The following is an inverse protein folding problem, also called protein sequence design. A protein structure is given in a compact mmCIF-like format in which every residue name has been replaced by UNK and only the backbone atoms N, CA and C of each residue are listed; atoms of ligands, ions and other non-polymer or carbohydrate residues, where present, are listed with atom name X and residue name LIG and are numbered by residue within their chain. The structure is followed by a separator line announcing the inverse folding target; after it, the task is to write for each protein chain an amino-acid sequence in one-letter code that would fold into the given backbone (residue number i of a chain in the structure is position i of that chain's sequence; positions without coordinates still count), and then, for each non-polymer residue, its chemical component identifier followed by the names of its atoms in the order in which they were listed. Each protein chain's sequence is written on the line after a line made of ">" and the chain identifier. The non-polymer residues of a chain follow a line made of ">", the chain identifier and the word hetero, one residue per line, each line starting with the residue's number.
data_IF_153805689618
#
_entry.id   IF_153805689618
#
_cell.length_a   1.000
_cell.length_b   1.000
_cell.length_c   1.000
_cell.angle_alpha   90.00
_cell.angle_beta   90.00
_cell.angle_gamma   90.00
#
_symmetry.space_group_name_H-M   'P 1'
#
loop_
_entity.id
_entity.type
_entity.pdbx_description
1 polymer ?
#
# COMPACT_ATOMS: atom_id res chain seq x y z
N UNK A 1 -9.87 8.02 36.75
CA UNK A 1 -9.38 6.50 37.19
C UNK A 1 -7.91 6.41 36.73
N UNK A 2 -7.40 5.45 37.64
CA UNK A 2 -5.66 5.40 37.25
C UNK A 2 -5.68 4.31 36.54
N UNK A 3 -5.03 4.69 35.32
CA UNK A 3 -4.43 3.38 34.16
C UNK A 3 -3.13 2.45 34.67
N UNK A 4 -3.94 1.49 34.73
CA UNK A 4 -3.09 0.30 35.43
C UNK A 4 -1.57 -0.13 34.42
N UNK A 5 -0.73 -0.28 34.80
CA UNK A 5 0.72 -0.25 33.85
C UNK A 5 0.20 -1.10 32.91
N UNK A 6 -0.30 -2.40 33.17
CA UNK A 6 -0.41 -3.30 31.54
C UNK A 6 -1.37 -2.60 30.69
N UNK A 7 -2.62 -1.78 31.11
CA UNK A 7 -3.06 -0.84 30.17
C UNK A 7 -2.34 0.50 29.57
N UNK A 8 -1.57 0.75 30.29
CA UNK A 8 -0.50 1.91 29.95
C UNK A 8 0.56 1.26 29.10
N UNK A 9 0.44 0.12 29.00
CA UNK A 9 1.90 -0.29 28.05
C UNK A 9 1.19 -0.88 26.70
N UNK A 10 0.02 -1.67 26.71
CA UNK A 10 -0.70 -1.95 26.23
C UNK A 10 -1.09 -1.09 24.86
N UNK A 11 -1.70 0.27 25.68
CA UNK A 11 -1.85 1.32 24.94
C UNK A 11 -0.24 1.73 23.90
N UNK A 12 0.18 1.98 25.11
CA UNK A 12 1.80 2.51 24.15
C UNK A 12 2.41 1.36 23.26
N UNK A 13 2.44 0.92 23.42
CA UNK A 13 2.64 -0.30 21.84
C UNK A 13 2.02 -0.22 20.87
N UNK A 14 0.79 -0.45 20.90
CA UNK A 14 -0.34 0.15 20.10
C UNK A 14 0.20 1.63 19.40
N UNK A 15 0.10 2.87 19.84
CA UNK A 15 0.58 4.05 19.45
C UNK A 15 2.06 3.95 18.91
N UNK A 16 3.01 2.93 19.42
CA UNK A 16 4.45 3.10 18.96
C UNK A 16 4.04 2.12 17.61
N UNK A 17 3.37 1.13 17.09
CA UNK A 17 3.02 0.21 16.10
C UNK A 17 2.59 1.04 15.17
N UNK A 18 1.32 2.03 15.67
CA UNK A 18 1.12 2.62 14.49
C UNK A 18 1.80 4.11 14.23
N UNK A 19 2.34 4.81 14.84
CA UNK A 19 3.06 5.81 14.71
C UNK A 19 4.59 5.53 13.93
N UNK A 20 4.91 4.51 13.80
CA UNK A 20 6.19 3.73 13.55
C UNK A 20 5.81 2.80 11.88
N UNK A 21 4.66 2.77 11.60
CA UNK A 21 3.81 1.42 10.75
C UNK A 21 4.99 0.32 10.95
N UNK A 22 5.06 0.09 12.09
CA UNK A 22 5.41 -1.12 12.69
C UNK A 22 5.40 -2.36 13.35
N UNK A 23 4.78 -3.76 13.11
CA UNK A 23 4.58 -4.47 14.53
C UNK A 23 5.39 -5.33 15.46
N UNK A 24 6.98 -4.60 14.67
CA UNK A 24 8.57 -5.24 15.50
C UNK A 24 8.53 -4.12 15.72
N UNK A 25 8.91 -4.26 17.58
CA UNK A 25 8.90 -3.31 18.55
C UNK A 25 10.34 -3.17 19.41
N UNK A 26 11.60 -2.87 18.79
CA UNK A 26 12.99 -3.04 19.55
C UNK A 26 12.40 -2.76 20.65
N UNK A 27 13.07 -3.63 21.72
CA UNK A 27 12.60 -2.85 23.79
C UNK A 27 13.42 -1.98 23.89
N UNK A 28 14.94 -1.87 23.66
CA UNK A 28 15.30 -0.21 23.78
C UNK A 28 15.03 0.76 23.27
N UNK A 29 14.40 0.51 22.29
CA UNK A 29 13.77 1.97 21.73
C UNK A 29 12.28 2.64 22.02
N UNK A 30 11.90 1.58 22.19
CA UNK A 30 10.72 1.75 22.74
C UNK A 30 10.70 2.25 24.29
N UNK A 31 11.33 1.73 25.20
CA UNK A 31 12.00 1.86 26.47
C UNK A 31 12.45 3.35 26.47
N UNK A 32 12.86 3.59 25.30
CA UNK A 32 13.55 5.11 25.64
C UNK A 32 12.29 5.86 25.28
N UNK A 33 11.31 5.93 24.41
CA UNK A 33 10.28 6.96 23.84
C UNK A 33 9.23 6.67 24.67
N UNK A 34 9.09 5.32 25.16
CA UNK A 34 7.52 5.68 25.15
C UNK A 34 7.55 5.18 27.18
N UNK A 35 8.68 4.64 28.12
CA UNK A 35 8.63 4.96 29.25
C UNK A 35 8.23 6.24 30.16
N UNK A 36 8.92 7.01 29.51
CA UNK A 36 8.29 8.74 30.49
C UNK A 36 6.87 8.70 29.76
N UNK A 37 6.14 8.26 29.03
CA UNK A 37 5.14 8.49 28.84
C UNK A 37 3.74 7.50 29.82
N UNK A 38 4.59 6.58 29.73
CA UNK A 38 3.76 5.29 30.81
C UNK A 38 3.96 6.35 32.39
N UNK A 39 5.29 6.65 32.57
CA UNK A 39 5.21 6.93 34.00
C UNK A 39 4.43 8.06 34.43
N UNK A 40 4.40 8.78 33.33
CA UNK A 40 3.02 10.29 33.60
C UNK A 40 1.51 9.80 33.68
N UNK A 41 1.46 9.01 32.53
CA UNK A 41 -0.41 8.37 32.30
C UNK A 41 -0.47 7.58 33.79
N UNK A 42 0.46 6.59 34.34
CA UNK A 42 0.27 5.42 35.34
C UNK A 42 0.21 6.47 36.95
N UNK A 43 0.89 7.50 37.27
CA UNK A 43 1.14 8.43 37.86
C UNK A 43 2.30 7.35 38.70
N UNK A 44 3.42 6.31 38.46
CA UNK A 44 4.31 5.63 39.15
C UNK A 44 5.14 6.31 39.55
N UNK A 45 5.42 6.15 41.30
CA UNK A 45 6.25 6.86 41.87
C UNK A 45 7.49 5.94 42.24
N UNK A 46 7.58 4.26 41.38
CA UNK A 46 8.44 3.31 41.43
C UNK A 46 9.89 3.62 41.42
N UNK A 47 10.82 3.34 41.74
CA UNK A 47 12.42 3.12 42.01
C UNK A 47 12.93 2.39 40.33
N UNK A 48 12.57 2.15 39.70
CA UNK A 48 12.97 0.58 38.74
C UNK A 48 11.02 1.01 37.89
N UNK A 49 10.81 1.45 37.11
CA UNK A 49 10.14 1.65 36.20
C UNK A 49 10.06 0.85 35.16
N UNK A 50 11.41 0.92 34.54
CA UNK A 50 12.25 0.31 33.06
C UNK A 50 11.94 -1.32 33.80
N UNK A 51 12.59 -1.82 35.14
CA UNK A 51 12.15 -3.80 35.35
C UNK A 51 10.17 -3.28 35.68
N UNK A 52 9.98 -2.54 36.05
CA UNK A 52 8.69 -2.79 36.05
C UNK A 52 7.66 -3.00 34.31
N UNK A 53 8.34 -2.12 33.51
CA UNK A 53 7.93 -2.48 32.26
C UNK A 53 8.10 -3.65 31.50
N UNK A 54 8.99 -3.71 31.68
CA UNK A 54 10.33 -5.26 31.40
C UNK A 54 9.57 -6.36 32.13
N UNK A 55 8.95 -6.49 33.15
CA UNK A 55 7.88 -7.51 33.67
C UNK A 55 7.00 -7.78 32.93
N UNK A 56 5.94 -6.49 32.80
CA UNK A 56 4.81 -6.24 32.06
C UNK A 56 4.59 -6.70 30.61
N UNK A 57 6.19 -6.49 29.70
CA UNK A 57 6.16 -7.37 28.64
C UNK A 57 6.33 -8.62 28.85
N UNK A 58 6.82 -9.08 29.74
CA UNK A 58 6.59 -10.35 29.65
C UNK A 58 5.59 -10.73 30.35
N UNK A 59 4.77 -10.34 31.10
CA UNK A 59 3.13 -10.90 31.10
C UNK A 59 2.28 -10.48 29.78
N UNK A 60 2.35 -9.53 28.88
CA UNK A 60 1.80 -9.38 27.81
C UNK A 60 2.10 -10.42 26.83
N UNK A 61 3.55 -11.35 26.63
CA UNK A 61 4.07 -12.02 26.10
C UNK A 61 3.40 -13.61 26.73
N UNK A 62 3.30 -13.90 27.73
CA UNK A 62 2.50 -15.00 28.55
C UNK A 62 0.74 -15.09 28.11
N UNK A 63 0.87 -13.86 27.96
CA UNK A 63 -0.90 -13.50 27.74
C UNK A 63 -1.33 -13.62 26.27
N UNK A 64 0.08 -13.93 25.58
CA UNK A 64 -0.35 -13.94 24.06
C UNK A 64 -0.65 -12.70 23.07
N UNK A 65 -0.18 -11.54 23.73
CA UNK A 65 -0.63 -10.13 23.07
C UNK A 65 1.05 -9.58 22.40
N UNK A 66 2.24 -10.54 22.69
CA UNK A 66 3.15 -10.29 22.26
C UNK A 66 3.81 -11.53 21.75
N UNK A 67 4.70 -11.42 21.02
CA UNK A 67 5.55 -12.75 20.65
C UNK A 67 6.96 -12.08 20.28
N UNK A 68 8.13 -12.79 21.18
CA UNK A 68 9.47 -12.65 21.07
C UNK A 68 10.08 -13.47 20.06
N UNK A 69 10.20 -12.59 19.02
CA UNK A 69 11.12 -13.14 17.84
C UNK A 69 12.73 -13.37 18.09
N UNK A 70 13.39 -12.64 18.87
CA UNK A 70 15.12 -12.51 18.56
C UNK A 70 15.36 -11.93 20.10
N UNK A 71 16.73 -11.79 20.59
CA UNK A 71 17.05 -10.55 21.29
C UNK A 71 16.67 -9.24 21.33
N UNK A 72 15.71 -8.99 22.51
CA UNK A 72 14.96 -7.31 22.52
C UNK A 72 13.89 -7.31 21.57
N UNK A 73 14.24 -8.27 20.36
CA UNK A 73 12.43 -7.84 19.81
C UNK A 73 11.62 -8.60 19.66
N UNK A 74 10.20 -7.67 20.50
CA UNK A 74 9.00 -8.27 20.48
C UNK A 74 8.08 -8.08 19.23
N UNK A 75 7.33 -8.73 18.95
CA UNK A 75 6.19 -8.87 17.71
C UNK A 75 4.88 -8.53 18.38
N UNK A 76 3.62 -7.57 17.63
CA UNK A 76 2.81 -7.51 18.59
C UNK A 76 1.81 -8.89 18.05
N UNK A 77 0.67 -9.57 18.85
CA UNK A 77 0.08 -10.63 18.20
C UNK A 77 -1.62 -10.13 17.47
N UNK A 78 -1.67 -8.66 17.98
CA UNK A 78 -2.61 -7.73 17.66
C UNK A 78 -3.00 -6.82 17.45
N UNK A 79 -2.53 -5.81 16.37
CA UNK A 79 -2.66 -4.79 16.23
C UNK A 79 -4.18 -5.12 15.92
N UNK A 80 -4.94 -4.08 16.23
CA UNK A 80 -6.68 -4.14 15.91
C UNK A 80 -6.57 -3.31 14.86
N UNK A 81 -6.74 -3.73 13.80
CA UNK A 81 -6.51 -3.37 12.27
C UNK A 81 -7.97 -3.19 11.85
N UNK A 82 -8.55 -2.02 12.96
CA UNK A 82 -9.82 -1.36 12.82
C UNK A 82 -9.92 0.01 11.68
N UNK A 83 -9.03 0.21 11.10
CA UNK A 83 -8.61 1.16 10.41
C UNK A 83 -7.61 1.85 9.20
N UNK A 84 -6.89 0.88 9.56
CA UNK A 84 -5.40 1.05 8.94
C UNK A 84 -5.12 0.52 8.12
N UNK A 85 -5.73 -0.51 7.58
CA UNK A 85 -5.48 -1.70 6.44
C UNK A 85 -5.19 -1.24 5.21
N UNK A 86 -5.73 0.46 4.80
CA UNK A 86 -4.87 1.10 3.76
C UNK A 86 -2.95 2.13 3.78
N UNK A 87 -2.83 1.90 5.31
CA UNK A 87 -1.63 2.48 5.25
C UNK A 87 -0.55 1.86 5.69
N UNK A 88 -0.98 0.75 5.77
CA UNK A 88 0.60 -0.59 6.04
C UNK A 88 0.75 -1.22 4.67
N UNK A 89 2.36 -1.30 4.42
CA UNK A 89 2.34 -2.08 3.11
C UNK A 89 2.66 -3.22 3.06
N UNK A 90 1.89 -3.30 1.46
CA UNK A 90 1.64 -4.63 1.31
C UNK A 90 2.67 -5.83 1.77
N UNK A 91 3.98 -5.63 1.58
CA UNK A 91 4.90 -6.45 2.83
C UNK A 91 5.07 -6.59 3.63
N UNK A 92 4.03 -5.48 4.53
CA UNK A 92 4.19 -5.78 6.20
C UNK A 92 3.12 -6.51 6.31
N UNK A 93 1.84 -6.46 5.40
CA UNK A 93 0.92 -7.74 5.51
C UNK A 93 1.24 -8.79 5.27
N UNK A 94 1.65 -9.28 4.20
CA UNK A 94 2.01 -10.45 3.77
C UNK A 94 3.16 -11.02 4.81
N UNK A 95 3.83 -10.54 5.16
CA UNK A 95 4.80 -10.87 6.30
C UNK A 95 3.71 -11.27 7.83
N UNK A 96 3.00 -10.66 8.11
CA UNK A 96 1.86 -11.03 9.05
C UNK A 96 1.64 -12.25 8.92
N UNK A 97 0.78 -12.37 7.54
CA UNK A 97 -0.01 -13.25 6.94
C UNK A 97 1.06 -14.61 7.27
N UNK A 98 2.07 -15.50 6.50
CA UNK A 98 3.07 -15.81 6.72
C UNK A 98 3.59 -16.74 8.22
N UNK A 99 3.82 -15.14 8.66
CA UNK A 99 4.09 -15.71 10.35
C UNK A 99 2.97 -16.21 11.36
N UNK A 100 1.41 -16.25 10.51
CA UNK A 100 0.99 -16.87 11.44
C UNK A 100 0.45 -15.53 12.53
N UNK A 101 0.58 -14.58 12.34
CA UNK A 101 0.43 -12.99 12.98
C UNK A 101 -0.78 -12.70 12.97
N UNK A 102 -1.74 -12.75 11.60
CA UNK A 102 -3.19 -12.30 11.41
C UNK A 102 -3.70 -13.44 11.22
N UNK A 103 -4.28 -13.22 12.32
CA UNK A 103 -5.77 -14.84 12.12
C UNK A 103 -6.61 -14.33 10.98
N UNK A 104 -6.89 -15.19 10.04
CA UNK A 104 -7.68 -14.97 8.89
C UNK A 104 -8.75 -15.68 9.36
N UNK A 105 -9.53 -14.45 10.43
CA UNK A 105 -11.23 -14.12 10.87
C UNK A 105 -12.03 -13.33 10.02
N UNK A 106 -13.24 -13.95 10.43
CA UNK A 106 -14.14 -12.94 9.56
C UNK A 106 -13.67 -11.57 10.00
N UNK A 107 -13.65 -10.29 9.20
CA UNK A 107 -13.26 -8.81 9.79
C UNK A 107 -15.26 -8.32 9.40
N UNK A 108 -15.51 -7.65 10.69
CA UNK A 108 -16.76 -6.81 11.00
C UNK A 108 -16.62 -5.47 9.99
N UNK A 109 -17.27 -5.68 8.66
CA UNK A 109 -16.82 -4.04 8.14
C UNK A 109 -18.28 -3.45 8.37
N UNK A 110 -18.18 -2.18 8.97
CA UNK A 110 -18.77 -1.19 9.30
C UNK A 110 -18.80 0.29 8.17
N UNK A 111 -19.94 0.81 7.38
CA UNK A 111 -20.18 1.90 6.54
C UNK A 111 -19.86 3.05 7.50
N UNK A 112 -18.51 3.61 7.59
CA UNK A 112 -18.24 4.81 8.35
C UNK A 112 -18.06 5.94 7.73
N UNK A 113 -18.74 7.06 7.62
CA UNK A 113 -18.90 7.85 6.95
C UNK A 113 -17.27 9.08 6.76
N UNK A 114 -16.93 8.78 5.66
CA UNK A 114 -15.46 9.17 5.27
C UNK A 114 -15.28 9.76 4.43
N UNK A 115 -15.05 11.21 5.09
CA UNK A 115 -15.40 12.43 4.49
C UNK A 115 -13.92 12.46 3.47
N UNK A 116 -14.13 11.43 2.05
CA UNK A 116 -12.54 11.73 1.09
C UNK A 116 -13.10 13.26 0.46
N UNK A 117 -11.54 13.21 -0.21
CA UNK A 117 -11.45 14.03 -1.21
C UNK A 117 -11.89 13.73 -2.44
N UNK A 118 -13.11 14.35 -2.86
CA UNK A 118 -13.67 13.61 -4.01
C UNK A 118 -13.06 14.39 -5.74
N UNK A 119 -12.52 12.97 -6.15
CA UNK A 119 -11.69 13.90 -7.71
C UNK A 119 -12.88 14.11 -8.42
N UNK A 120 -12.27 15.97 -8.99
CA UNK A 120 -13.91 16.10 -9.60
C UNK A 120 -13.02 16.15 -10.74
N UNK A 121 -13.90 15.55 -12.16
CA UNK A 121 -13.61 15.82 -13.75
C UNK A 121 -13.05 14.58 -14.14
N UNK A 122 -12.70 13.32 -13.15
CA UNK A 122 -12.56 11.86 -13.45
C UNK A 122 -13.71 11.49 -15.01
N UNK A 123 -14.99 11.68 -15.02
CA UNK A 123 -15.81 11.19 -15.50
C UNK A 123 -15.75 11.96 -16.99
N UNK A 124 -15.49 13.18 -16.77
CA UNK A 124 -15.39 13.88 -18.44
C UNK A 124 -13.97 13.15 -19.39
N UNK A 125 -12.67 13.10 -18.04
CA UNK A 125 -11.66 12.65 -18.24
C UNK A 125 -11.84 10.87 -19.23
N UNK A 126 -11.88 10.27 -18.18
CA UNK A 126 -12.57 8.91 -18.94
C UNK A 126 -13.35 8.76 -20.34
N UNK A 127 -13.98 9.68 -20.35
CA UNK A 127 -14.81 9.51 -21.81
C UNK A 127 -14.21 10.01 -22.64
N UNK A 128 -13.37 10.87 -22.50
CA UNK A 128 -12.33 11.33 -23.83
C UNK A 128 -10.85 10.16 -23.65
N UNK A 129 -10.95 9.78 -22.61
CA UNK A 129 -9.51 8.39 -22.69
C UNK A 129 -10.09 7.37 -23.74
N UNK A 130 -11.15 7.06 -23.22
CA UNK A 130 -11.75 5.78 -24.27
C UNK A 130 -11.97 6.03 -25.32
N UNK A 131 -12.59 6.80 -25.88
CA UNK A 131 -12.73 7.65 -27.06
C UNK A 131 -11.79 7.64 -28.17
N UNK A 132 -10.38 8.52 -27.47
CA UNK A 132 -9.04 8.71 -28.11
C UNK A 132 -8.75 6.86 -28.27
N UNK A 133 -8.73 6.17 -27.45
CA UNK A 133 -8.53 4.91 -27.80
C UNK A 133 -9.93 3.66 -28.57
N UNK A 134 -10.54 4.44 -28.92
CA UNK A 134 -11.45 3.78 -29.72
C UNK A 134 -12.50 2.85 -29.13
N UNK A 135 -12.19 2.92 -28.04
CA UNK A 135 -13.54 2.05 -26.58
C UNK A 135 -12.90 0.85 -26.42
N UNK A 136 -11.55 0.79 -26.55
CA UNK A 136 -11.30 -0.49 -26.53
C UNK A 136 -9.46 -0.39 -25.66
N UNK A 137 -8.81 -1.27 -25.26
CA UNK A 137 -7.96 -1.28 -24.43
C UNK A 137 -6.48 -1.37 -25.45
N UNK A 138 -5.48 -0.07 -25.24
CA UNK A 138 -4.73 -0.13 -25.77
C UNK A 138 -3.55 -1.22 -26.54
N UNK A 139 -3.82 -2.35 -25.39
CA UNK A 139 -3.01 -3.61 -25.67
C UNK A 139 -3.49 -5.03 -26.03
N UNK A 140 -5.06 -4.89 -26.26
CA UNK A 140 -5.64 -6.11 -26.07
C UNK A 140 -6.75 -6.00 -26.83
N UNK A 141 -7.88 -6.88 -27.04
CA UNK A 141 -8.92 -6.53 -28.07
C UNK A 141 -10.17 -6.33 -27.50
N UNK A 142 -9.70 -6.11 -25.29
CA UNK A 142 -10.84 -6.31 -24.56
C UNK A 142 -11.19 -4.48 -25.16
N UNK A 143 -12.70 -4.17 -25.24
CA UNK A 143 -13.68 -2.98 -25.64
C UNK A 143 -14.88 -2.93 -24.78
N UNK A 144 -15.04 -3.77 -23.69
CA UNK A 144 -16.25 -3.37 -22.68
C UNK A 144 -15.94 -2.75 -21.63
N UNK A 145 -16.55 -1.64 -21.65
CA UNK A 145 -16.47 -0.33 -21.25
C UNK A 145 -16.61 -0.40 -19.25
N UNK A 146 -17.01 -1.39 -18.61
CA UNK A 146 -16.86 -2.47 -17.68
C UNK A 146 -15.60 -2.49 -17.01
N UNK A 147 -14.79 -3.08 -18.29
CA UNK A 147 -13.20 -3.67 -18.24
C UNK A 147 -12.42 -2.92 -18.54
N UNK A 148 -12.60 -1.28 -18.93
CA UNK A 148 -11.90 -0.33 -19.12
C UNK A 148 -11.30 0.60 -18.50
N UNK A 149 -10.53 1.12 -18.41
CA UNK A 149 -9.41 2.25 -16.91
C UNK A 149 -9.07 2.94 -17.92
N UNK A 150 -8.51 4.19 -17.39
CA UNK A 150 -8.21 5.78 -17.82
C UNK A 150 -6.95 5.48 -16.75
N UNK A 151 -5.97 5.16 -17.46
CA UNK A 151 -4.86 4.44 -16.26
C UNK A 151 -4.21 6.04 -17.05
N UNK A 152 -3.47 6.51 -15.27
CA UNK A 152 -2.14 7.93 -15.57
C UNK A 152 -1.17 6.66 -15.91
N UNK A 153 0.00 8.03 -16.66
CA UNK A 153 1.00 7.28 -16.70
C UNK A 153 1.82 7.67 -15.79
N UNK A 154 1.96 9.06 -15.63
CA UNK A 154 2.38 10.23 -14.29
C UNK A 154 1.00 10.09 -13.58
N UNK A 155 1.65 9.23 -12.14
CA UNK A 155 0.37 8.59 -10.81
C UNK A 155 -0.36 10.02 -10.68
N UNK A 156 -1.64 10.29 -10.28
CA UNK A 156 -2.10 10.96 -9.44
C UNK A 156 -1.34 11.92 -8.61
N UNK A 157 -0.62 11.52 -8.05
CA UNK A 157 -0.18 11.94 -6.10
C UNK A 157 1.24 12.64 -6.95
N UNK A 158 1.77 11.77 -7.89
CA UNK A 158 2.70 12.25 -7.95
C UNK A 158 3.01 13.75 -9.00
N UNK A 159 2.21 14.04 -9.82
CA UNK A 159 2.06 14.99 -10.62
C UNK A 159 0.45 15.56 -10.84
N UNK A 160 0.10 16.66 -9.52
CA UNK A 160 -0.70 17.57 -9.86
C UNK A 160 -1.37 18.59 -11.19
N UNK A 161 -0.24 18.89 -11.88
CA UNK A 161 -0.44 19.35 -12.74
C UNK A 161 -0.84 18.65 -14.09
N UNK A 162 -0.71 17.45 -13.76
CA UNK A 162 -0.67 15.99 -14.95
C UNK A 162 -1.99 15.37 -14.85
N UNK A 163 -2.85 15.79 -13.66
CA UNK A 163 -4.25 15.05 -13.66
C UNK A 163 -5.19 14.82 -14.68
N UNK A 164 -5.48 16.33 -15.22
CA UNK A 164 -6.52 16.33 -16.24
C UNK A 164 -6.10 16.17 -17.22
N UNK A 165 -4.83 15.75 -17.90
CA UNK A 165 -4.25 15.82 -19.56
C UNK A 165 -4.48 14.56 -19.71
N UNK A 166 -5.25 14.54 -21.42
CA UNK A 166 -5.63 13.57 -21.89
C UNK A 166 -3.94 12.68 -22.60
N UNK A 167 -2.84 13.62 -22.71
CA UNK A 167 -1.99 13.11 -22.89
C UNK A 167 -1.05 12.21 -21.52
N UNK A 168 -1.80 12.50 -20.45
CA UNK A 168 -0.98 12.42 -19.12
C UNK A 168 -2.34 10.73 -19.24
N UNK A 169 -2.89 9.96 -19.97
CA UNK A 169 -3.03 8.79 -20.03
C UNK A 169 -3.64 7.82 -21.12
N UNK A 170 -3.87 6.56 -20.79
CA UNK A 170 -4.06 5.81 -21.68
C UNK A 170 -5.43 4.91 -20.96
N UNK A 171 -5.65 4.30 -22.37
CA UNK A 171 -7.08 3.42 -22.02
C UNK A 171 -6.39 2.12 -22.16
N UNK A 172 -6.21 1.61 -20.62
CA UNK A 172 -6.17 0.17 -20.72
C UNK A 172 -6.81 -0.75 -20.00
N UNK A 173 -7.41 -2.06 -20.41
CA UNK A 173 -8.01 -3.09 -19.36
C UNK A 173 -7.77 -3.04 -17.71
N UNK A 174 -8.47 -3.49 -17.17
CA UNK A 174 -8.27 -3.73 -15.80
C UNK A 174 -6.36 -4.02 -15.05
N UNK A 175 -6.82 -5.36 -16.15
CA UNK A 175 -4.98 -6.10 -15.97
C UNK A 175 -4.28 -5.64 -16.67
N UNK A 176 -4.12 -4.82 -17.74
CA UNK A 176 -2.97 -3.74 -18.21
C UNK A 176 -2.81 -2.87 -17.35
N UNK A 177 -3.92 -2.58 -16.84
CA UNK A 177 -4.01 -1.07 -15.96
C UNK A 177 -2.90 -1.53 -14.54
N UNK A 178 -2.86 -2.36 -13.98
CA UNK A 178 -2.29 -3.54 -13.01
C UNK A 178 -1.04 -3.69 -13.07
N UNK A 179 -0.66 -4.51 -14.25
CA UNK A 179 0.46 -4.68 -14.62
C UNK A 179 1.50 -3.58 -14.85
N UNK A 180 0.94 -2.33 -15.77
CA UNK A 180 1.59 -0.89 -15.92
C UNK A 180 1.25 -0.35 -14.43
N UNK A 181 0.71 0.13 -13.44
CA UNK A 181 1.04 0.47 -12.08
C UNK A 181 1.87 -0.12 -11.11
N UNK A 182 1.55 -1.29 -11.06
CA UNK A 182 2.94 -1.97 -10.49
C UNK A 182 4.28 -2.57 -11.46
N UNK A 183 4.77 -1.61 -11.98
CA UNK A 183 5.38 -1.59 -13.20
C UNK A 183 6.22 -2.95 -13.61
N UNK A 184 5.10 -3.67 -13.96
CA UNK A 184 5.74 -4.97 -14.76
C UNK A 184 6.19 -5.14 -16.12
N UNK A 185 5.97 -3.79 -16.93
CA UNK A 185 6.31 -3.09 -18.17
C UNK A 185 6.06 -1.84 -18.51
N UNK A 186 6.36 -0.80 -19.20
CA UNK A 186 6.29 0.19 -19.82
C UNK A 186 6.69 0.47 -21.00
N UNK A 187 7.17 1.48 -21.77
CA UNK A 187 6.67 1.73 -23.40
C UNK A 187 8.28 2.70 -23.55
N UNK A 188 8.92 2.61 -24.71
CA UNK A 188 10.26 2.83 -25.17
C UNK A 188 9.48 4.55 -25.69
N UNK A 189 10.51 4.78 -25.73
CA UNK A 189 10.52 6.35 -26.90
C UNK A 189 9.59 6.43 -28.36
N UNK A 190 9.57 4.86 -28.81
CA UNK A 190 8.76 4.82 -30.33
C UNK A 190 7.83 3.91 -29.97
N UNK A 191 6.76 3.80 -28.73
CA UNK A 191 5.84 3.27 -27.99
C UNK A 191 5.76 1.57 -28.07
N UNK A 192 6.89 0.82 -27.88
CA UNK A 192 7.01 -0.07 -27.96
C UNK A 192 7.32 -0.66 -26.59
N UNK A 193 6.60 -1.60 -26.44
CA UNK A 193 6.36 -2.16 -24.63
C UNK A 193 8.33 -2.99 -24.16
N UNK A 194 8.08 -2.32 -22.96
CA UNK A 194 9.29 -2.58 -22.42
C UNK A 194 8.71 -3.48 -21.27
N UNK A 195 9.15 -4.72 -21.14
CA UNK A 195 8.70 -5.82 -20.17
C UNK A 195 9.60 -5.66 -19.49
N UNK A 196 9.86 -6.15 -17.57
CA UNK A 196 10.78 -6.55 -16.84
C UNK A 196 11.03 -7.91 -17.00
N UNK A 197 12.09 -8.50 -16.38
CA UNK A 197 11.99 -9.94 -16.46
C UNK A 197 11.09 -10.52 -15.39
N UNK A 198 10.55 -11.52 -16.09
CA UNK A 198 9.64 -11.90 -14.83
C UNK A 198 9.36 -13.46 -14.75
N UNK A 199 9.96 -13.88 -13.89
CA UNK A 199 10.53 -15.24 -14.09
C UNK A 199 10.04 -16.03 -13.88
N UNK A 200 8.99 -16.04 -12.70
CA UNK A 200 7.80 -17.03 -12.02
C UNK A 200 6.89 -16.57 -11.88
N UNK A 201 6.32 -16.57 -12.71
CA UNK A 201 4.86 -15.78 -12.88
C UNK A 201 4.02 -16.00 -14.06
N UNK A 202 3.86 -17.84 -14.31
CA UNK A 202 3.35 -18.24 -15.78
C UNK A 202 2.40 -17.78 -16.55
N UNK A 203 1.11 -17.17 -15.59
CA UNK A 203 0.26 -16.51 -16.31
C UNK A 203 0.57 -15.14 -16.64
N UNK A 204 1.91 -13.85 -16.20
CA UNK A 204 1.91 -13.13 -17.04
C UNK A 204 2.77 -12.99 -17.72
N UNK A 205 3.78 -14.36 -17.46
CA UNK A 205 4.20 -14.86 -19.00
C UNK A 205 3.27 -14.80 -20.50
N UNK A 206 2.17 -15.94 -20.24
CA UNK A 206 1.40 -16.20 -21.50
C UNK A 206 0.52 -14.63 -21.60
N UNK A 207 0.44 -13.77 -20.66
CA UNK A 207 -0.45 -12.50 -21.14
C UNK A 207 0.66 -11.55 -22.23
N UNK A 208 1.75 -11.35 -21.64
CA UNK A 208 2.93 -11.01 -22.52
C UNK A 208 2.95 -11.35 -24.01
N UNK A 209 3.24 -12.88 -24.15
CA UNK A 209 3.12 -13.70 -25.47
C UNK A 209 2.10 -12.99 -25.86
N UNK A 210 0.41 -12.67 -25.54
CA UNK A 210 -0.86 -12.83 -26.29
C UNK A 210 -1.04 -11.02 -26.22
N UNK A 211 0.16 -10.20 -25.66
CA UNK A 211 -0.43 -8.95 -25.87
C UNK A 211 0.37 -8.14 -27.17
N UNK A 212 0.10 -7.09 -27.94
CA UNK A 212 0.32 -6.86 -28.76
C UNK A 212 2.11 -5.81 -28.55
N UNK A 213 2.69 -6.31 -29.82
CA UNK A 213 4.19 -5.70 -29.32
C UNK A 213 4.18 -4.08 -28.75
N UNK A 214 3.33 -4.11 -29.75
CA UNK A 214 3.08 -2.22 -29.75
C UNK A 214 1.71 -1.96 -29.07
N UNK A 215 1.96 -0.60 -28.92
CA UNK A 215 0.70 0.34 -28.45
C UNK A 215 -0.46 0.95 -29.24
N UNK A 216 -1.37 0.28 -29.33
CA UNK A 216 -2.30 0.75 -30.58
C UNK A 216 -1.98 2.72 -30.57
N UNK A 217 -2.65 2.87 -31.86
CA UNK A 217 -2.38 4.49 -31.83
C UNK A 217 -3.46 5.20 -30.92
N UNK A 218 -3.29 6.24 -30.42
CA UNK A 218 -4.48 6.97 -30.39
C UNK A 218 -4.87 7.72 -31.15
N UNK A 219 -6.55 8.47 -31.86
CA UNK A 219 -7.12 8.79 -32.48
C UNK A 219 -6.51 10.72 -32.54
N UNK A 220 -6.58 10.69 -31.09
CA UNK A 220 -6.48 12.40 -31.26
C UNK A 220 -5.03 12.46 -30.86
N UNK A 221 -4.69 12.29 -29.19
CA UNK A 221 -3.55 12.46 -28.27
C UNK A 221 -2.99 11.27 -28.33
N UNK A 222 -1.63 11.39 -28.71
CA UNK A 222 -0.88 10.49 -28.34
C UNK A 222 -0.19 10.81 -26.39
N UNK A 223 0.11 9.66 -25.75
CA UNK A 223 1.23 9.85 -24.60
C UNK A 223 2.11 10.68 -25.22
N UNK A 224 2.36 12.04 -24.34
CA UNK A 224 3.49 12.68 -23.62
C UNK A 224 4.38 11.88 -23.20
N UNK A 225 5.88 12.11 -23.95
CA UNK A 225 6.98 10.97 -23.97
C UNK A 225 7.42 11.59 -22.29
N UNK A 226 7.42 12.68 -21.89
CA UNK A 226 7.92 12.89 -20.66
C UNK A 226 7.18 12.49 -19.37
N UNK A 227 6.00 11.87 -19.67
CA UNK A 227 5.28 11.29 -18.71
C UNK A 227 5.89 9.86 -18.26
N UNK A 228 6.31 9.31 -19.94
CA UNK A 228 6.58 7.79 -20.31
C UNK A 228 7.81 7.55 -19.51
N UNK A 229 8.93 8.68 -19.29
CA UNK A 229 10.16 8.53 -19.22
C UNK A 229 10.21 8.53 -17.49
N UNK A 230 8.93 9.50 -16.93
CA UNK A 230 8.57 9.67 -15.86
C UNK A 230 8.28 8.30 -15.07
N UNK A 231 7.44 7.16 -15.97
CA UNK A 231 6.92 6.23 -15.79
C UNK A 231 7.80 5.02 -15.49
N UNK A 232 8.79 5.09 -16.82
CA UNK A 232 10.07 4.54 -16.82
C UNK A 232 11.32 4.44 -15.30
N UNK A 233 11.49 5.45 -14.90
CA UNK A 233 12.07 5.81 -13.74
C UNK A 233 11.79 5.91 -12.48
N UNK A 234 10.61 5.90 -12.76
CA UNK A 234 9.45 5.62 -11.40
C UNK A 234 9.87 3.88 -10.98
N UNK A 235 9.62 3.00 -12.06
CA UNK A 235 9.77 1.64 -12.06
C UNK A 235 10.87 0.88 -12.32
N UNK A 236 12.23 1.58 -12.12
CA UNK A 236 13.38 1.39 -12.26
C UNK A 236 13.88 0.40 -14.17
N UNK A 237 13.07 1.05 -15.21
CA UNK A 237 13.38 0.69 -16.20
C UNK A 237 13.91 1.92 -17.25
#
# INVERSE_FOLDING_TARGET
>A
MKITWQQAVKSSLERYAHRNATIQIERDQFLQQELPHIILETGSKGKTPSQTLSRVLQELRDEGFLFFSKNGLYTLNQVPISAASEDFPDDVLENAVENGLLELSDVETSNDVAVGRVRRGMGALRKKTLSNYHNACALCDINDPRLLVTSHISRWADDPKARGLLSNTICFCTLHDKLFENGYFSMNDHFELIWKPIYNIKAINIWREQCSSSFKNPKYVKPALQFIVKHRVRIGL
#
